data_IF_756650546281
#
_entry.id   IF_756650546281
#
_cell.length_a   1.000
_cell.length_b   1.000
_cell.length_c   1.000
_cell.angle_alpha   90.00
_cell.angle_beta   90.00
_cell.angle_gamma   90.00
#
_symmetry.space_group_name_H-M   'P 1'
#
loop_
_entity.id
_entity.type
_entity.pdbx_description
1 polymer ?
#
# COMPACT_ATOMS: atom_id res chain seq x y z
N UNK A 1 -14.60 11.48 25.10
CA UNK A 1 -14.47 11.40 24.47
C UNK A 1 -12.57 11.60 24.19
N UNK A 2 -12.05 10.29 23.49
CA UNK A 2 -11.12 10.57 23.43
C UNK A 2 -10.56 11.79 22.45
N UNK A 3 -8.85 12.64 22.43
CA UNK A 3 -8.79 12.85 21.40
C UNK A 3 -7.85 11.82 20.44
N UNK A 4 -8.82 11.00 19.65
CA UNK A 4 -8.19 10.56 19.04
C UNK A 4 -6.87 11.23 17.34
N UNK A 5 -6.07 11.34 17.90
CA UNK A 5 -4.86 11.46 16.95
C UNK A 5 -4.84 10.16 16.36
N UNK A 6 -5.55 9.59 15.62
CA UNK A 6 -5.11 8.65 14.79
C UNK A 6 -5.22 9.29 13.40
N UNK A 7 -4.28 8.56 12.33
CA UNK A 7 -4.37 8.23 11.14
C UNK A 7 -5.43 7.89 10.52
N UNK A 8 -6.26 7.98 9.95
CA UNK A 8 -7.58 6.70 9.17
C UNK A 8 -6.71 6.48 7.40
N UNK A 9 -6.70 5.33 7.64
CA UNK A 9 -6.33 4.69 6.27
C UNK A 9 -7.56 4.43 5.14
N UNK A 10 -7.56 4.53 4.35
CA UNK A 10 -8.18 3.96 3.26
C UNK A 10 -7.54 3.03 2.57
N UNK A 11 -7.89 1.99 1.45
CA UNK A 11 -7.11 0.92 1.15
C UNK A 11 -8.32 0.78 -0.13
N UNK A 12 -7.43 0.84 -1.29
CA UNK A 12 -7.77 0.46 -2.65
C UNK A 12 -6.45 -0.71 -3.24
N UNK A 13 -7.26 -1.46 -4.24
CA UNK A 13 -6.80 -2.49 -4.88
C UNK A 13 -6.83 -2.49 -6.57
N UNK A 14 -7.98 -2.26 -7.06
CA UNK A 14 -8.20 -2.21 -8.03
C UNK A 14 -8.65 -1.51 -8.98
N UNK A 15 -8.52 -0.64 -10.23
CA UNK A 15 -9.32 0.60 -10.68
C UNK A 15 -10.08 0.05 -11.98
N UNK A 16 -11.04 0.99 -12.64
CA UNK A 16 -11.81 0.41 -14.21
C UNK A 16 -11.76 -0.76 -14.37
N UNK A 17 -11.51 -2.03 -13.47
CA UNK A 17 -11.72 -3.35 -14.10
C UNK A 17 -13.72 -3.76 -14.34
N UNK A 18 -13.33 -4.57 -15.42
CA UNK A 18 -15.07 -4.86 -15.45
C UNK A 18 -15.00 -6.60 -13.67
N UNK A 19 -13.97 -6.74 -13.50
CA UNK A 19 -14.12 -8.26 -12.98
C UNK A 19 -13.65 -7.86 -11.48
N UNK A 20 -14.29 -8.35 -10.32
CA UNK A 20 -13.92 -8.57 -9.08
C UNK A 20 -14.24 -7.18 -8.05
N UNK A 21 -15.34 -7.22 -8.13
CA UNK A 21 -16.35 -5.73 -7.78
C UNK A 21 -15.89 -5.37 -6.37
N UNK A 22 -15.74 -6.36 -5.42
CA UNK A 22 -15.57 -5.97 -4.48
C UNK A 22 -13.91 -5.42 -3.93
N UNK A 23 -13.15 -5.67 -5.12
CA UNK A 23 -11.66 -5.16 -4.59
C UNK A 23 -11.78 -3.77 -6.29
N UNK A 24 -12.55 -3.51 -6.89
CA UNK A 24 -12.26 -2.90 -7.97
C UNK A 24 -13.18 -1.38 -7.57
N UNK A 25 -12.75 -0.35 -8.05
CA UNK A 25 -13.31 0.81 -7.74
C UNK A 25 -13.26 1.59 -9.26
N UNK A 26 -14.44 2.40 -9.72
CA UNK A 26 -14.23 3.28 -10.98
C UNK A 26 -13.51 4.71 -10.78
N UNK A 27 -12.36 5.09 -11.46
CA UNK A 27 -11.78 6.25 -11.25
C UNK A 27 -12.75 7.30 -11.04
N UNK A 28 -13.64 7.47 -11.68
CA UNK A 28 -14.86 8.42 -11.52
C UNK A 28 -14.58 8.82 -9.81
N UNK A 29 -15.37 7.45 -9.04
CA UNK A 29 -15.77 7.59 -7.61
C UNK A 29 -14.39 8.07 -7.19
N UNK A 30 -13.44 7.67 -7.45
CA UNK A 30 -11.75 7.44 -6.81
C UNK A 30 -11.50 8.94 -6.74
N UNK A 31 -11.59 9.54 -7.84
CA UNK A 31 -11.43 11.28 -7.94
C UNK A 31 -12.95 11.64 -7.08
N UNK A 32 -13.59 11.19 -7.20
CA UNK A 32 -14.56 12.15 -5.98
C UNK A 32 -14.40 11.64 -4.26
N UNK A 33 -13.67 10.61 -4.13
CA UNK A 33 -13.03 10.43 -2.55
C UNK A 33 -12.15 11.10 -2.19
N UNK A 34 -10.97 11.72 -3.61
CA UNK A 34 -10.44 12.16 -3.13
C UNK A 34 -10.55 13.87 -3.18
N UNK A 35 -11.51 14.32 -3.63
CA UNK A 35 -11.88 15.86 -3.28
C UNK A 35 -12.70 15.94 -2.49
N UNK A 36 -13.71 14.63 -1.88
CA UNK A 36 -13.98 14.51 -0.12
C UNK A 36 -12.85 14.92 0.13
N UNK A 37 -12.18 14.40 0.76
CA UNK A 37 -10.93 14.41 1.23
C UNK A 37 -10.25 15.89 1.41
N UNK A 38 -9.80 16.13 0.24
CA UNK A 38 -9.28 17.68 0.21
C UNK A 38 -10.31 18.72 0.47
N UNK A 39 -11.62 18.71 0.62
CA UNK A 39 -12.52 19.52 0.91
C UNK A 39 -13.08 19.69 2.09
N UNK A 40 -12.38 18.83 2.91
CA UNK A 40 -12.62 18.14 4.63
C UNK A 40 -11.53 18.92 4.99
N UNK A 41 -11.53 18.92 6.59
CA UNK A 41 -10.84 18.97 7.81
C UNK A 41 -9.85 17.90 7.52
N UNK A 42 -9.04 17.35 6.58
CA UNK A 42 -8.25 16.57 6.82
C UNK A 42 -7.47 16.78 6.02
N UNK A 43 -6.01 16.04 6.28
CA UNK A 43 -4.77 16.09 5.50
C UNK A 43 -3.90 14.82 4.94
N UNK A 44 -3.54 15.04 3.82
CA UNK A 44 -3.14 13.31 3.45
C UNK A 44 -2.00 13.29 4.22
N UNK A 45 -1.53 12.02 4.42
CA UNK A 45 -0.21 11.50 5.40
C UNK A 45 0.30 11.22 4.50
N UNK A 46 1.82 11.95 4.37
CA UNK A 46 3.39 11.82 3.66
C UNK A 46 3.96 10.31 4.52
N UNK A 47 3.85 9.30 3.95
CA UNK A 47 4.85 7.49 5.22
C UNK A 47 6.18 8.29 5.04
N UNK A 48 6.67 9.44 3.79
CA UNK A 48 8.32 9.29 3.71
C UNK A 48 8.17 10.59 4.88
N UNK A 49 7.20 11.39 5.20
CA UNK A 49 7.74 12.88 6.79
C UNK A 49 7.08 11.89 7.75
N UNK A 50 7.05 10.45 8.43
CA UNK A 50 6.68 9.73 10.19
C UNK A 50 7.54 10.50 10.75
N UNK A 51 8.63 10.99 11.04
CA UNK A 51 9.39 11.27 11.76
C UNK A 51 9.26 12.57 12.13
N UNK A 52 9.38 13.50 11.14
CA UNK A 52 8.73 14.48 11.47
C UNK A 52 7.69 14.79 12.06
N UNK A 53 6.39 14.31 11.76
CA UNK A 53 5.30 14.59 12.38
C UNK A 53 4.65 14.00 13.49
N UNK A 54 5.24 13.27 14.18
CA UNK A 54 5.47 12.61 15.60
C UNK A 54 5.35 13.23 16.53
N UNK A 55 6.50 14.26 16.09
CA UNK A 55 6.38 15.63 17.20
C UNK A 55 5.96 16.46 16.90
N UNK A 56 5.12 16.98 16.30
CA UNK A 56 4.54 18.33 15.99
C UNK A 56 2.92 17.86 16.64
N UNK A 57 2.34 18.74 17.09
CA UNK A 57 1.02 19.07 17.52
C UNK A 57 0.02 19.31 16.24
N UNK A 58 -0.60 17.89 16.24
CA UNK A 58 -1.53 17.72 14.95
C UNK A 58 -2.65 18.91 14.73
N UNK A 59 -2.83 19.58 14.02
CA UNK A 59 -3.77 20.53 13.82
C UNK A 59 -4.93 20.45 13.05
N UNK A 60 -4.83 18.92 12.19
CA UNK A 60 -5.52 17.98 11.45
C UNK A 60 -5.38 16.71 11.74
N UNK A 61 -6.51 16.26 11.54
CA UNK A 61 -6.90 14.50 10.95
C UNK A 61 -5.94 14.00 9.56
N UNK A 62 -5.19 13.21 9.63
CA UNK A 62 -4.91 12.71 8.41
C UNK A 62 -5.31 11.39 7.89
N UNK A 63 -5.38 11.57 6.17
CA UNK A 63 -5.89 10.48 6.08
C UNK A 63 -4.88 9.01 5.36
N UNK A 64 -3.97 8.05 5.56
CA UNK A 64 -3.56 7.56 4.55
C UNK A 64 -4.12 6.79 3.43
N UNK A 65 -3.48 7.18 2.15
CA UNK A 65 -4.21 6.09 1.03
C UNK A 65 -3.11 4.96 1.27
N UNK A 66 -3.57 3.73 0.67
CA UNK A 66 -3.03 2.35 0.56
C UNK A 66 -3.67 1.83 -0.20
N UNK A 67 -2.93 1.28 -1.15
CA UNK A 67 -3.10 0.52 -2.46
C UNK A 67 -2.33 -1.16 -2.75
N UNK A 68 -3.14 -1.82 -2.39
CA UNK A 68 -3.10 -3.38 -2.11
C UNK A 68 -2.56 -4.30 -3.41
N UNK A 69 -1.74 -5.00 -3.98
CA UNK A 69 -1.56 -6.21 -4.89
C UNK A 69 -1.03 -5.61 -5.87
N UNK A 70 -0.53 -4.46 -5.89
CA UNK A 70 -0.01 -3.84 -6.96
C UNK A 70 -0.49 -4.21 -8.40
N UNK A 71 -1.79 -3.92 -8.83
CA UNK A 71 -2.81 -4.41 -10.21
C UNK A 71 -2.08 -3.60 -11.10
N UNK A 72 -2.61 -4.15 -12.58
CA UNK A 72 -1.85 -3.12 -13.93
C UNK A 72 -2.57 -2.11 -13.49
N UNK A 73 -3.85 -2.36 -13.07
CA UNK A 73 -4.58 -0.89 -13.31
C UNK A 73 -4.54 -0.21 -12.35
N UNK A 74 -4.25 -0.15 -11.26
CA UNK A 74 -3.45 0.74 -10.50
C UNK A 74 -2.36 1.73 -11.66
N UNK A 75 -1.38 1.02 -12.05
CA UNK A 75 -0.40 1.85 -12.79
C UNK A 75 -1.48 2.55 -14.26
N UNK A 76 -2.06 2.07 -14.35
CA UNK A 76 -2.46 2.91 -15.78
C UNK A 76 -3.63 3.29 -15.77
N UNK A 77 -4.30 3.16 -14.90
CA UNK A 77 -5.66 4.37 -14.42
C UNK A 77 -5.41 5.67 -12.89
N UNK A 78 -4.85 4.92 -12.26
CA UNK A 78 -4.86 5.86 -10.72
C UNK A 78 -3.33 6.47 -10.89
N UNK A 79 -2.24 5.79 -11.28
CA UNK A 79 -0.85 6.20 -10.84
C UNK A 79 -0.26 7.69 -11.34
N UNK A 80 -1.11 7.79 -12.70
CA UNK A 80 -1.39 9.31 -13.30
C UNK A 80 -1.72 10.53 -12.74
N UNK A 81 -3.23 9.99 -12.25
CA UNK A 81 -3.37 10.93 -11.65
C UNK A 81 -3.40 11.73 -10.25
N UNK A 82 -2.61 10.45 -9.34
CA UNK A 82 -1.93 10.80 -7.86
C UNK A 82 -0.72 11.41 -8.50
N UNK A 83 -0.20 11.21 -9.13
CA UNK A 83 1.15 11.61 -9.68
C UNK A 83 0.97 12.85 -9.58
N UNK A 84 0.04 13.65 -11.28
CA UNK A 84 -0.47 14.80 -10.96
C UNK A 84 -0.88 15.89 -10.00
N UNK A 85 -1.84 14.94 -8.84
CA UNK A 85 -2.42 15.63 -8.15
C UNK A 85 -1.42 15.55 -6.79
N UNK A 86 -0.14 15.21 -6.87
CA UNK A 86 0.88 14.80 -6.03
C UNK A 86 0.51 14.21 -4.30
N UNK A 87 -0.42 13.38 -4.50
CA UNK A 87 -0.92 12.70 -2.89
C UNK A 87 -0.49 11.90 -2.90
N UNK A 88 0.26 11.65 -1.61
CA UNK A 88 0.75 10.06 -0.31
C UNK A 88 -0.46 9.42 -1.02
N UNK A 89 0.98 8.40 -0.87
CA UNK A 89 0.03 6.94 -1.18
C UNK A 89 1.37 5.78 -0.61
N UNK A 90 0.95 4.71 0.07
CA UNK A 90 1.58 3.14 -0.08
C UNK A 90 1.05 2.32 -1.47
N UNK A 91 2.26 1.93 -1.46
CA UNK A 91 1.82 0.91 -2.85
C UNK A 91 2.21 -0.61 -1.97
N UNK A 92 1.89 -1.79 -0.87
CA UNK A 92 1.86 -2.80 -0.97
C UNK A 92 2.22 -3.73 -1.80
N UNK A 93 3.25 -4.39 -1.87
CA UNK A 93 3.40 -5.64 -3.00
C UNK A 93 3.82 -6.80 -2.82
N UNK A 94 2.72 -7.98 -3.66
CA UNK A 94 3.10 -9.23 -2.99
C UNK A 94 4.21 -9.18 -3.81
N UNK A 95 5.30 -10.41 -3.85
CA UNK A 95 6.59 -10.06 -5.24
C UNK A 95 6.13 -11.32 -5.88
N UNK A 96 5.16 -12.38 -5.28
CA UNK A 96 5.62 -13.62 -6.28
C UNK A 96 4.30 -12.75 -7.70
N UNK A 97 3.22 -12.27 -7.86
CA UNK A 97 2.41 -12.18 -9.24
C UNK A 97 2.75 -11.10 -9.81
N UNK A 98 4.17 -10.47 -9.19
CA UNK A 98 4.64 -9.06 -10.10
C UNK A 98 5.25 -9.67 -11.77
N UNK A 99 5.06 -9.00 -12.61
CA UNK A 99 5.54 -9.66 -13.63
C UNK A 99 4.53 -10.59 -14.30
N UNK A 100 3.00 -11.27 -13.74
CA UNK A 100 2.10 -11.71 -13.95
C UNK A 100 1.28 -11.13 -15.12
N UNK A 101 0.22 -11.37 -15.73
CA UNK A 101 -0.68 -10.84 -16.60
C UNK A 101 -1.85 -10.31 -15.53
N UNK A 102 -1.61 -8.81 -15.56
CA UNK A 102 -3.23 -7.86 -14.80
C UNK A 102 -1.82 -7.70 -13.57
N UNK A 103 -0.82 -7.75 -13.51
CA UNK A 103 0.14 -6.77 -12.33
C UNK A 103 1.16 -6.41 -12.56
N UNK A 104 1.39 -5.52 -11.93
CA UNK A 104 2.78 -4.21 -12.11
C UNK A 104 4.26 -5.07 -12.45
N UNK A 105 4.91 -4.73 -13.50
CA UNK A 105 5.98 -5.29 -13.55
C UNK A 105 6.92 -4.66 -12.43
N UNK A 106 7.98 -4.85 -12.39
CA UNK A 106 9.47 -4.39 -11.58
C UNK A 106 9.44 -2.85 -11.84
N UNK A 107 10.06 -2.89 -13.56
CA UNK A 107 9.72 -1.66 -13.71
C UNK A 107 8.75 -0.36 -13.37
N UNK A 108 7.58 -0.79 -13.84
CA UNK A 108 6.58 -0.22 -13.39
C UNK A 108 6.51 0.52 -11.90
N UNK A 109 6.89 -0.77 -10.82
CA UNK A 109 7.30 -0.35 -9.37
C UNK A 109 7.93 0.37 -9.33
N UNK A 110 9.81 0.61 -10.05
CA UNK A 110 10.58 1.35 -9.90
C UNK A 110 10.38 2.34 -10.15
N UNK A 111 9.56 2.77 -11.62
CA UNK A 111 9.05 4.17 -12.17
C UNK A 111 8.47 4.85 -10.95
N UNK A 112 6.92 4.04 -10.05
CA UNK A 112 5.78 4.79 -9.09
C UNK A 112 7.37 4.70 -7.98
N UNK A 113 7.99 4.08 -7.58
CA UNK A 113 8.75 4.19 -6.30
C UNK A 113 9.75 5.53 -6.39
N UNK A 114 10.14 5.91 -7.37
CA UNK A 114 11.04 7.20 -7.50
C UNK A 114 10.74 8.07 -7.43
N UNK A 115 8.61 8.09 -7.37
CA UNK A 115 7.93 9.78 -6.76
C UNK A 115 8.04 9.84 -5.77
N UNK A 116 8.51 11.22 -4.99
CA UNK A 116 8.42 11.70 -3.36
C UNK A 116 7.33 11.58 -2.81
N UNK A 117 6.56 11.41 -3.51
CA UNK A 117 4.77 10.90 -2.76
C UNK A 117 4.46 9.65 -2.46
N UNK A 118 5.12 8.42 -3.54
CA UNK A 118 5.07 7.55 -3.76
C UNK A 118 6.03 6.79 -2.32
N UNK A 119 5.40 5.53 -1.78
CA UNK A 119 5.63 4.53 -0.92
C UNK A 119 5.88 3.03 -1.86
N UNK A 120 6.94 2.21 -0.94
CA UNK A 120 6.67 1.17 -1.31
C UNK A 120 6.68 0.59 0.26
N UNK A 121 5.30 -0.84 0.26
CA UNK A 121 5.40 -1.66 1.47
C UNK A 121 5.24 -3.30 0.81
N UNK A 122 5.56 -3.96 2.21
CA UNK A 122 5.03 -5.34 2.10
C UNK A 122 4.02 -5.94 1.89
N UNK A 123 3.85 -6.64 1.13
CA UNK A 123 2.33 -7.33 1.32
C UNK A 123 2.58 -9.30 0.91
N UNK A 124 3.96 -9.82 1.66
CA UNK A 124 4.38 -11.36 1.35
C UNK A 124 4.51 -11.59 0.39
N UNK A 125 5.10 -12.55 -0.21
CA UNK A 125 5.81 -13.36 -1.40
C UNK A 125 3.99 -14.01 -2.26
N UNK A 126 3.85 -14.53 -1.70
CA UNK A 126 2.56 -15.64 -2.07
C UNK A 126 1.18 -14.67 -2.24
N UNK A 127 1.24 -13.78 -1.01
CA UNK A 127 -0.46 -13.73 -1.21
C UNK A 127 -1.14 -14.70 -0.58
N UNK A 128 -0.54 -15.41 0.16
CA UNK A 128 -1.16 -16.63 0.85
C UNK A 128 -1.83 -16.47 2.10
N UNK A 129 -3.32 -17.30 2.66
CA UNK A 129 -4.11 -16.56 3.87
C UNK A 129 -2.82 -17.02 4.60
N UNK A 130 -1.69 -16.23 5.32
CA UNK A 130 -0.69 -16.31 5.93
C UNK A 130 -1.05 -17.16 7.43
N UNK A 131 -1.88 -17.09 7.94
CA UNK A 131 -2.74 -17.36 9.24
C UNK A 131 -2.89 -18.64 8.84
N UNK A 132 -3.32 -19.40 8.09
CA UNK A 132 -3.32 -20.93 8.02
C UNK A 132 -2.14 -21.82 7.55
N UNK A 133 -1.35 -21.32 7.70
CA UNK A 133 -0.28 -21.92 7.05
C UNK A 133 1.23 -21.97 8.35
N UNK A 134 1.84 -22.93 8.65
CA UNK A 134 2.85 -22.95 9.61
C UNK A 134 3.81 -21.71 9.62
N UNK A 135 4.52 -21.59 10.89
CA UNK A 135 5.40 -20.71 11.11
C UNK A 135 6.94 -20.61 10.10
N UNK A 136 6.98 -22.16 9.68
CA UNK A 136 8.13 -21.99 8.68
C UNK A 136 7.82 -21.53 7.82
N UNK A 137 6.53 -22.31 7.66
CA UNK A 137 6.11 -21.21 5.98
C UNK A 137 5.86 -20.20 5.94
N UNK A 138 5.74 -19.36 6.49
CA UNK A 138 5.30 -18.21 6.85
C UNK A 138 6.66 -17.22 6.91
N UNK A 139 7.74 -17.35 7.89
CA UNK A 139 8.85 -17.30 7.61
C UNK A 139 10.33 -17.37 6.21
N UNK A 140 9.96 -18.96 5.54
CA UNK A 140 10.13 -19.34 3.76
C UNK A 140 10.05 -18.05 3.30
N UNK A 141 8.08 -17.32 3.13
CA UNK A 141 7.41 -16.81 2.07
C UNK A 141 7.88 -15.08 2.68
N UNK A 142 7.98 -14.85 3.67
CA UNK A 142 8.65 -13.48 4.01
C UNK A 142 10.10 -13.50 3.77
N UNK A 143 10.97 -14.47 4.03
CA UNK A 143 12.31 -14.15 3.82
C UNK A 143 12.36 -13.95 1.99
N UNK A 144 11.61 -15.10 1.48
CA UNK A 144 11.55 -15.02 -0.10
C UNK A 144 11.10 -13.62 -0.01
N UNK A 145 10.03 -13.42 -0.24
CA UNK A 145 10.01 -11.67 -0.66
C UNK A 145 11.54 -10.64 0.06
N UNK A 146 11.98 -10.78 0.73
CA UNK A 146 13.00 -10.21 1.39
C UNK A 146 13.98 -9.90 0.70
N UNK A 147 14.49 -11.49 0.42
CA UNK A 147 15.63 -11.29 -1.37
C UNK A 147 15.20 -10.73 -2.60
N UNK A 148 13.80 -11.06 -3.00
CA UNK A 148 13.47 -10.52 -4.28
C UNK A 148 13.32 -8.71 -4.01
N UNK A 149 12.77 -8.22 -3.31
CA UNK A 149 13.01 -6.96 -2.66
C UNK A 149 14.07 -6.15 -2.72
N UNK A 150 15.10 -6.60 -2.10
CA UNK A 150 16.42 -6.40 -2.30
C UNK A 150 16.96 -6.28 -3.58
N UNK A 151 16.67 -7.56 -4.17
CA UNK A 151 17.52 -7.45 -5.68
C UNK A 151 16.86 -6.52 -6.31
N UNK A 152 15.62 -6.25 -6.56
CA UNK A 152 14.76 -5.29 -7.22
C UNK A 152 15.10 -3.93 -7.00
N UNK A 153 14.49 -3.38 -5.49
CA UNK A 153 14.80 -1.96 -4.95
C UNK A 153 16.19 -1.53 -4.17
N UNK A 154 16.93 -2.81 -4.08
CA UNK A 154 18.42 -2.69 -3.12
C UNK A 154 17.71 -2.01 -1.48
N UNK A 155 16.48 -2.06 -0.79
CA UNK A 155 16.01 -2.72 0.14
C UNK A 155 14.34 -3.66 0.55
N UNK A 156 14.54 -3.48 1.90
CA UNK A 156 13.52 -4.21 1.75
C UNK A 156 12.26 -3.12 2.67
N UNK A 157 11.30 -3.06 2.11
CA UNK A 157 10.51 -1.88 2.77
C UNK A 157 9.85 -2.39 3.73
N UNK A 158 10.06 -1.58 4.94
CA UNK A 158 9.62 -1.59 6.17
C UNK A 158 8.49 -1.38 6.75
N UNK A 159 7.68 -1.06 6.03
CA UNK A 159 5.96 -0.98 5.99
C UNK A 159 5.24 -2.35 5.58
N UNK A 160 4.99 -3.13 6.47
CA UNK A 160 4.40 -4.27 5.67
C UNK A 160 2.32 -4.39 6.09
N UNK A 161 2.17 -4.45 5.02
CA UNK A 161 0.42 -4.67 5.58
C UNK A 161 0.11 -6.89 5.26
N UNK A 162 -0.32 -7.41 6.38
CA UNK A 162 -1.16 -8.47 6.29
C UNK A 162 -2.14 -8.85 5.26
N UNK A 163 -1.83 -10.26 4.24
CA UNK A 163 -2.78 -10.37 3.60
C UNK A 163 -3.92 -10.95 4.22
N UNK A 164 -5.18 -10.31 3.78
CA UNK A 164 -6.46 -10.47 4.24
C UNK A 164 -6.64 -9.57 5.44
N UNK A 165 -5.53 -8.80 5.98
CA UNK A 165 -6.02 -8.22 7.02
C UNK A 165 -5.66 -9.25 8.44
N UNK A 166 -5.84 -10.30 8.45
CA UNK A 166 -5.37 -11.50 9.84
C UNK A 166 -3.53 -11.46 9.75
N UNK A 167 -3.77 -11.66 11.35
CA UNK A 167 -2.08 -12.26 11.64
C UNK A 167 -2.36 -12.94 13.25
N UNK A 168 -1.07 -13.41 13.28
CA UNK A 168 -0.64 -14.61 14.17
C UNK A 168 -0.09 -13.41 15.36
N UNK A 169 0.28 -13.95 16.95
CA UNK A 169 1.13 -13.34 17.71
C UNK A 169 2.47 -13.05 17.32
N UNK A 170 2.49 -14.60 16.62
CA UNK A 170 4.25 -14.98 16.11
C UNK A 170 4.49 -14.10 14.89
N UNK A 171 3.77 -14.06 13.72
CA UNK A 171 3.57 -13.16 12.60
C UNK A 171 3.92 -11.45 12.91
N UNK A 172 3.70 -11.18 13.87
CA UNK A 172 3.28 -9.52 14.24
C UNK A 172 5.24 -9.36 14.92
N UNK A 173 5.27 -10.64 16.04
CA UNK A 173 6.55 -10.13 16.32
C UNK A 173 8.09 -10.73 15.51
N UNK A 174 7.64 -11.30 14.40
CA UNK A 174 8.32 -11.52 13.67
C UNK A 174 8.82 -10.33 12.41
N UNK A 175 7.43 -10.35 11.92
CA UNK A 175 7.78 -8.99 11.41
C UNK A 175 8.57 -7.70 11.61
#
# INVERSE_FOLDING_TARGET
>A
YSNDEGILSIMYHRFNENKYPSTNIKMEIFREHIDIIRKSNFDFHNPNNFDEQFNKPKQKKEILITIDDAFESFYTEAWPYLKENKIPFILFVSTEPVGKRGYMTWEQIKEVEGNEFANIGHHSHTHEYLIDVSNEEFILDIETANKIFLRELGYIPNLFSYPFGEYSKFMKDYI
#
